data_IF_137918149490
#
_entry.id   IF_137918149490
#
_cell.length_a   1.000
_cell.length_b   1.000
_cell.length_c   1.000
_cell.angle_alpha   90.00
_cell.angle_beta   90.00
_cell.angle_gamma   90.00
#
_symmetry.space_group_name_H-M   'P 1'
#
loop_
_entity.id
_entity.type
_entity.pdbx_description
1 polymer ?
#
# COMPACT_ATOMS: atom_id res chain seq x y z
N UNK A 1 -4.54 7.27 -6.40
CA UNK A 1 -6.46 7.52 -6.20
C UNK A 1 -6.97 5.90 -5.82
N UNK A 2 -8.07 5.63 -5.11
CA UNK A 2 -8.46 4.50 -5.09
C UNK A 2 -10.09 4.99 -4.75
N UNK A 3 -10.95 4.18 -5.41
CA UNK A 3 -12.66 4.77 -5.04
C UNK A 3 -13.46 3.25 -4.49
N UNK A 4 -13.99 3.78 -3.17
CA UNK A 4 -15.27 2.22 -2.61
C UNK A 4 -16.37 2.64 -3.21
N UNK A 5 -17.24 1.69 -3.17
CA UNK A 5 -18.88 1.64 -3.36
C UNK A 5 -19.23 2.49 -2.51
N UNK A 6 -19.16 2.01 -1.26
CA UNK A 6 -19.78 2.52 0.58
C UNK A 6 -18.45 3.83 0.83
N UNK A 7 -18.91 4.71 1.15
CA UNK A 7 -18.09 6.11 2.60
C UNK A 7 -16.82 5.21 2.66
N UNK A 8 -16.02 5.54 3.23
CA UNK A 8 -14.94 5.24 3.89
C UNK A 8 -15.13 5.12 5.21
N UNK A 9 -14.37 4.75 6.34
CA UNK A 9 -14.68 4.24 7.38
C UNK A 9 -13.11 5.26 7.75
N UNK A 10 -13.23 5.45 8.97
CA UNK A 10 -12.05 6.26 9.89
C UNK A 10 -11.02 6.05 9.41
N UNK A 11 -9.87 7.04 9.16
CA UNK A 11 -8.42 6.78 9.11
C UNK A 11 -7.71 6.07 10.13
N UNK A 12 -8.48 6.42 11.05
CA UNK A 12 -8.01 5.42 12.97
C UNK A 12 -8.19 4.06 12.67
N UNK A 13 -9.20 3.53 12.06
CA UNK A 13 -9.23 2.27 12.02
C UNK A 13 -8.75 1.22 11.71
N UNK A 14 -8.20 0.01 12.12
CA UNK A 14 -7.53 -1.47 11.96
C UNK A 14 -7.28 -1.25 10.47
N UNK A 15 -5.91 -1.47 9.82
CA UNK A 15 -5.74 -1.42 8.62
C UNK A 15 -6.85 -0.99 7.80
N UNK A 16 -7.26 0.14 7.50
CA UNK A 16 -7.89 0.88 6.79
C UNK A 16 -6.83 1.68 5.57
N UNK A 17 -7.46 1.15 4.21
CA UNK A 17 -7.34 1.91 3.30
C UNK A 17 -5.46 1.23 3.03
N UNK A 18 -5.08 0.16 2.98
CA UNK A 18 -3.86 0.06 2.72
C UNK A 18 -3.46 -0.06 1.53
N UNK A 19 -2.33 0.51 0.95
CA UNK A 19 -1.63 0.25 -0.28
C UNK A 19 -0.60 -0.20 -0.64
N UNK A 20 -0.42 -1.53 -1.23
CA UNK A 20 0.65 -2.15 -1.47
C UNK A 20 1.77 -1.89 -2.52
N UNK A 21 2.94 -2.21 -2.71
CA UNK A 21 3.87 -1.96 -3.95
C UNK A 21 4.55 -2.60 -3.89
N UNK A 22 4.75 -3.45 -5.26
CA UNK A 22 6.07 -3.98 -5.54
C UNK A 22 6.30 -3.37 -6.60
N UNK A 23 7.46 -2.67 -6.13
CA UNK A 23 8.32 -1.31 -6.74
C UNK A 23 9.54 -1.90 -8.18
N UNK A 24 9.95 -3.03 -7.85
CA UNK A 24 11.15 -4.15 -8.83
C UNK A 24 10.80 -4.99 -9.51
N UNK A 25 9.18 -5.46 -9.07
CA UNK A 25 8.94 -6.93 -9.98
C UNK A 25 9.91 -7.85 -9.49
N UNK A 26 10.42 -7.96 -8.02
CA UNK A 26 11.70 -8.81 -7.60
C UNK A 26 10.41 -9.16 -6.43
N UNK A 27 10.19 -10.97 -6.56
CA UNK A 27 9.67 -10.96 -5.62
C UNK A 27 10.57 -12.19 -4.04
N UNK A 28 11.72 -11.36 -3.97
CA UNK A 28 12.42 -11.90 -3.32
C UNK A 28 13.10 -10.84 -2.31
N UNK A 29 12.63 -9.74 -2.79
CA UNK A 29 12.68 -8.28 -1.96
C UNK A 29 11.84 -7.82 -1.45
N UNK A 30 10.49 -8.07 -1.88
CA UNK A 30 9.31 -7.69 -0.70
C UNK A 30 8.86 -8.55 -0.06
N UNK A 31 7.70 -8.59 1.22
CA UNK A 31 6.97 -9.23 1.71
C UNK A 31 5.67 -9.64 1.21
N UNK A 32 5.87 -10.60 0.57
CA UNK A 32 4.78 -11.67 -0.47
C UNK A 32 5.07 -10.81 -1.64
N UNK A 33 5.87 -10.30 -2.41
CA UNK A 33 6.59 -9.01 -3.57
C UNK A 33 6.35 -7.89 -3.41
N UNK A 34 5.81 -7.71 -2.40
CA UNK A 34 5.47 -6.26 -2.20
C UNK A 34 6.54 -5.43 -1.31
N UNK A 35 7.45 -4.51 -1.79
CA UNK A 35 8.50 -3.44 -1.01
C UNK A 35 7.91 -2.88 0.06
N UNK A 36 6.86 -2.23 -0.85
CA UNK A 36 6.47 -0.97 0.22
C UNK A 36 4.75 -1.19 0.95
N UNK A 37 4.39 -0.38 1.87
CA UNK A 37 3.29 -0.85 2.38
C UNK A 37 3.13 0.88 2.97
N UNK A 38 1.71 1.23 2.78
CA UNK A 38 1.16 2.68 3.12
C UNK A 38 -0.42 2.50 4.22
N UNK A 39 -0.92 3.50 4.95
CA UNK A 39 -1.66 3.60 5.68
C UNK A 39 -1.54 2.41 6.69
N UNK A 40 -0.51 1.82 7.12
CA UNK A 40 -0.55 0.85 8.48
C UNK A 40 -0.15 1.65 9.49
N UNK A 41 0.39 3.13 9.24
CA UNK A 41 0.29 4.01 10.70
C UNK A 41 -0.27 5.18 9.70
N UNK A 42 -1.56 5.75 11.07
CA UNK A 42 -1.89 6.99 10.81
C UNK A 42 -1.55 7.92 11.10
N UNK A 43 -1.44 9.18 11.34
CA UNK A 43 -0.73 10.22 12.25
C UNK A 43 -2.06 11.42 11.94
N UNK A 44 -2.99 11.27 13.21
CA UNK A 44 -3.83 12.78 13.27
C UNK A 44 -4.51 12.99 12.29
N UNK A 45 -5.06 11.23 11.58
CA UNK A 45 -5.86 11.10 10.42
C UNK A 45 -5.91 11.94 9.53
N UNK A 46 -4.31 12.60 8.94
CA UNK A 46 -3.73 13.51 7.88
C UNK A 46 -2.68 13.00 7.26
N UNK A 47 -1.94 12.69 8.21
CA UNK A 47 -0.52 11.83 7.40
C UNK A 47 -0.33 10.37 7.49
N UNK A 48 0.10 10.02 6.99
CA UNK A 48 0.66 8.17 7.02
C UNK A 48 1.81 7.94 6.89
N UNK A 49 2.29 6.78 7.41
CA UNK A 49 4.21 6.13 7.29
C UNK A 49 4.07 5.55 5.87
N UNK A 50 4.94 5.76 5.32
CA UNK A 50 5.82 4.27 3.82
C UNK A 50 6.17 3.92 4.49
N UNK A 51 6.25 2.34 4.74
CA UNK A 51 7.14 1.88 5.12
C UNK A 51 7.38 0.78 3.73
N UNK A 52 9.40 0.83 4.44
CA UNK A 52 9.68 -0.41 3.54
C UNK A 52 10.06 -1.73 3.74
N UNK A 53 10.00 -2.72 3.23
CA UNK A 53 10.00 -4.45 3.66
C UNK A 53 11.62 -4.22 4.08
N UNK A 54 12.10 -4.83 4.78
CA UNK A 54 13.21 -5.40 5.40
C UNK A 54 13.66 -6.98 5.23
N UNK A 55 13.63 -7.35 4.12
CA UNK A 55 13.78 -8.58 3.49
C UNK A 55 14.82 -9.74 4.40
N UNK A 56 15.87 -8.79 5.53
CA UNK A 56 16.86 -9.68 6.08
C UNK A 56 16.31 -9.56 7.61
N UNK A 57 15.90 -8.74 7.96
CA UNK A 57 15.47 -8.87 9.27
C UNK A 57 13.61 -9.35 9.00
N UNK A 58 12.98 -9.24 8.07
CA UNK A 58 11.53 -9.45 7.49
C UNK A 58 10.80 -8.94 8.42
N UNK A 59 10.73 -7.65 8.30
CA UNK A 59 10.42 -6.71 9.08
C UNK A 59 9.70 -5.19 8.27
N UNK A 60 9.19 -4.44 8.29
CA UNK A 60 8.19 -3.24 8.58
C UNK A 60 8.95 -2.37 8.53
N UNK A 61 9.67 -0.94 8.37
CA UNK A 61 10.34 -0.21 8.47
C UNK A 61 9.90 1.00 8.21
N UNK A 62 9.57 1.85 8.62
CA UNK A 62 9.12 2.95 8.96
C UNK A 62 10.15 4.08 7.92
N UNK A 63 9.84 4.70 6.80
CA UNK A 63 10.82 5.59 6.38
C UNK A 63 10.64 7.29 5.92
N UNK A 64 8.95 7.64 5.52
CA UNK A 64 8.79 9.00 5.44
C UNK A 64 6.82 9.09 5.98
N UNK A 65 6.83 10.28 6.47
CA UNK A 65 5.28 10.37 6.37
C UNK A 65 5.19 11.27 4.88
N UNK A 66 3.72 10.89 4.70
CA UNK A 66 2.97 11.53 3.41
C UNK A 66 1.76 12.02 3.81
N UNK A 67 1.51 12.66 3.02
CA UNK A 67 -0.02 13.68 3.29
C UNK A 67 -0.92 12.54 2.56
N UNK A 68 -2.11 12.47 2.87
CA UNK A 68 -3.38 11.54 1.69
C UNK A 68 -4.21 12.23 2.33
N UNK A 69 -5.47 12.95 1.53
CA UNK A 69 -6.80 13.19 1.53
C UNK A 69 -8.06 12.05 1.13
N UNK A 70 -8.83 12.10 2.10
CA UNK A 70 -9.93 11.12 1.69
C UNK A 70 -11.38 12.17 1.63
N UNK A 71 -12.52 11.56 1.22
CA UNK A 71 -13.55 12.25 1.02
C UNK A 71 -14.62 11.19 0.76
N UNK A 72 -15.65 11.55 1.37
CA UNK A 72 -16.51 9.88 1.16
C UNK A 72 -15.88 8.68 0.98
N UNK A 73 -16.32 8.09 -0.61
CA UNK A 73 -15.68 6.75 -0.81
C UNK A 73 -13.95 7.63 -1.28
N UNK A 74 -13.61 8.05 -1.65
CA UNK A 74 -12.58 8.60 -2.20
C UNK A 74 -11.14 8.90 -1.49
N UNK A 75 -10.07 8.02 -1.90
CA UNK A 75 -9.08 8.52 -1.06
C UNK A 75 -7.40 8.89 -2.23
N UNK A 76 -6.86 9.61 -1.69
CA UNK A 76 -5.84 10.31 -2.67
C UNK A 76 -4.47 10.13 -1.86
N UNK A 77 -3.38 9.68 -1.96
CA UNK A 77 -1.68 9.69 -1.49
C UNK A 77 -0.85 10.66 -3.00
N UNK A 78 -0.01 11.19 -2.08
CA UNK A 78 0.99 11.34 -3.24
C UNK A 78 2.43 10.94 -2.46
N UNK A 79 3.13 10.24 -3.47
CA UNK A 79 4.44 9.67 -2.79
C UNK A 79 5.67 9.48 -3.88
N UNK A 80 6.26 10.57 -3.69
CA UNK A 80 7.65 11.00 -4.12
C UNK A 80 8.07 9.52 -4.61
N UNK A 81 8.36 9.70 -6.14
CA UNK A 81 8.84 8.42 -6.68
C UNK A 81 10.15 7.90 -6.11
N UNK A 82 11.10 9.27 -6.09
CA UNK A 82 12.65 8.95 -5.42
C UNK A 82 12.17 7.76 -3.90
N UNK A 83 11.26 7.72 -3.56
CA UNK A 83 10.87 7.05 -2.24
C UNK A 83 10.79 5.60 -2.77
N UNK A 84 10.22 5.51 -3.99
CA UNK A 84 10.09 4.05 -4.29
C UNK A 84 10.83 3.35 -5.23
N UNK A 85 12.45 3.95 -5.14
CA UNK A 85 13.55 3.66 -6.12
C UNK A 85 12.82 4.12 -7.99
N UNK A 86 11.88 4.99 -8.01
CA UNK A 86 11.36 5.01 -9.30
C UNK A 86 12.12 6.38 -10.07
N UNK A 87 13.45 6.24 -9.79
CA UNK A 87 14.13 7.18 -10.43
C UNK A 87 14.60 7.60 -11.94
N UNK A 88 14.18 6.67 -12.90
CA UNK A 88 14.59 6.12 -14.46
C UNK A 88 13.60 7.34 -14.87
N UNK A 89 13.26 7.69 -16.18
CA UNK A 89 12.44 8.11 -16.70
C UNK A 89 10.99 7.31 -17.18
N UNK A 90 11.43 6.36 -17.20
CA UNK A 90 10.58 5.10 -17.37
C UNK A 90 10.21 4.22 -16.74
N UNK A 91 9.33 3.91 -15.96
CA UNK A 91 9.26 2.91 -14.90
C UNK A 91 8.11 2.01 -15.24
N UNK A 92 8.23 1.13 -13.94
CA UNK A 92 6.85 0.40 -14.49
C UNK A 92 6.73 -0.47 -12.92
N UNK A 93 5.62 -0.62 -12.05
CA UNK A 93 5.45 -0.42 -10.90
C UNK A 93 3.97 -1.42 -10.82
N UNK A 94 4.09 -2.88 -9.66
CA UNK A 94 2.70 -3.18 -9.36
C UNK A 94 2.30 -2.56 -7.92
N UNK A 95 0.79 -2.70 -7.92
CA UNK A 95 0.10 -2.09 -6.54
C UNK A 95 -1.40 -3.14 -6.38
N UNK A 96 -1.47 -3.03 -5.30
CA UNK A 96 -2.69 -3.64 -4.71
C UNK A 96 -3.35 -2.42 -3.49
N UNK A 97 -4.78 -2.65 -3.55
CA UNK A 97 -5.24 -2.02 -2.20
C UNK A 97 -5.89 -3.17 -1.45
N UNK A 98 -5.99 -3.45 -0.75
CA UNK A 98 -6.62 -3.85 0.70
C UNK A 98 -7.11 -2.43 1.28
N UNK A 99 -8.57 -2.87 2.08
CA UNK A 99 -9.39 -2.43 3.19
C UNK A 99 -9.53 -3.39 4.01
N UNK A 100 -9.24 -2.81 5.52
CA UNK A 100 -9.73 -3.72 6.60
C UNK A 100 -9.67 -5.38 6.38
N UNK A 101 -8.05 -5.65 5.72
CA UNK A 101 -7.75 -7.18 6.01
C UNK A 101 -7.50 -7.30 8.02
N UNK A 102 -7.75 -8.99 7.71
CA UNK A 102 -8.01 -9.07 9.69
C UNK A 102 -6.04 -9.37 10.05
N UNK A 103 -5.15 -9.33 9.72
CA UNK A 103 -3.60 -9.30 9.94
C UNK A 103 -2.75 -9.00 8.37
N UNK A 104 -1.68 -8.77 8.79
CA UNK A 104 -0.77 -9.00 7.61
C UNK A 104 0.52 -9.82 7.84
N UNK A 105 -0.06 -11.27 8.79
CA UNK A 105 0.78 -12.44 9.42
C UNK A 105 1.22 -13.10 7.69
N UNK A 106 0.20 -13.49 7.36
CA UNK A 106 0.51 -14.20 6.27
C UNK A 106 -0.41 -13.85 5.21
N UNK A 107 0.05 -14.29 3.77
CA UNK A 107 -0.61 -13.81 2.11
C UNK A 107 -2.20 -14.19 1.96
N UNK A 108 -2.28 -15.28 3.28
CA UNK A 108 -3.70 -15.72 3.12
C UNK A 108 -5.07 -15.14 3.44
N UNK A 109 -4.62 -14.77 4.71
CA UNK A 109 -5.95 -14.06 5.70
C UNK A 109 -5.71 -12.37 5.09
N UNK A 110 -4.75 -11.73 4.54
CA UNK A 110 -4.49 -10.53 3.36
C UNK A 110 -5.16 -10.85 2.29
N UNK A 111 -5.64 -12.07 1.87
CA UNK A 111 -6.24 -11.92 0.19
C UNK A 111 -7.87 -12.37 0.71
N UNK A 112 -8.27 -13.62 1.22
CA UNK A 112 -9.21 -13.76 1.76
C UNK A 112 -10.42 -12.78 2.59
N UNK A 113 -9.57 -12.12 3.74
CA UNK A 113 -10.17 -10.87 4.90
C UNK A 113 -10.27 -9.43 3.93
N UNK A 114 -11.42 -9.00 4.18
CA UNK A 114 -11.47 -7.53 4.18
C UNK A 114 -11.98 -7.14 2.32
N UNK A 115 -11.86 -6.27 2.38
CA UNK A 115 -12.30 -5.60 1.04
C UNK A 115 -11.03 -5.64 0.31
N UNK A 116 -10.77 -5.99 -1.09
CA UNK A 116 -9.60 -5.96 -2.35
C UNK A 116 -9.55 -5.35 -3.26
N UNK A 117 -9.05 -4.57 -3.90
CA UNK A 117 -8.58 -4.32 -5.10
C UNK A 117 -7.31 -4.39 -5.79
N UNK A 118 -7.07 -4.99 -6.84
CA UNK A 118 -8.08 -5.90 -7.43
C UNK A 118 -8.54 -7.01 -6.70
N UNK A 119 -8.79 -7.97 -7.34
CA UNK A 119 -9.52 -8.83 -6.01
C UNK A 119 -8.58 -9.95 -5.80
N UNK A 120 -8.36 -10.25 -4.45
CA UNK A 120 -7.51 -11.34 -3.94
C UNK A 120 -6.11 -10.81 -4.35
N UNK A 121 -4.90 -11.92 -4.73
CA UNK A 121 -3.38 -11.63 -5.09
C UNK A 121 -3.36 -11.25 -6.33
N UNK A 122 -4.16 -10.47 -7.16
CA UNK A 122 -4.11 -9.81 -8.31
C UNK A 122 -3.42 -8.20 -8.20
N UNK A 123 -2.73 -7.77 -8.82
CA UNK A 123 -1.88 -6.63 -8.91
C UNK A 123 -2.54 -5.46 -10.07
N UNK A 124 -2.42 -4.18 -9.92
CA UNK A 124 -2.56 -3.33 -10.79
C UNK A 124 -1.60 -3.06 -11.59
N UNK A 125 -1.09 -2.97 -12.57
CA UNK A 125 0.20 -2.27 -13.10
C UNK A 125 0.11 -0.52 -13.45
N UNK A 126 1.14 0.43 -13.01
CA UNK A 126 1.37 1.35 -13.15
C UNK A 126 2.97 1.05 -14.35
N UNK A 127 2.50 2.17 -15.61
CA UNK A 127 3.65 1.81 -16.51
C UNK A 127 3.97 3.51 -16.72
N UNK A 128 5.12 4.20 -16.98
CA UNK A 128 5.06 5.57 -17.64
C UNK A 128 6.15 4.64 -19.07
N UNK A 129 6.42 5.36 -19.88
CA UNK A 129 6.81 4.77 -20.93
C UNK A 129 7.04 5.93 -21.60
#
# INVERSE_FOLDING_TARGET
MAETREPLTSPLDKNWMLLLIDADKNPKTGWHDYDFLINKKIKNGKFTLLQKYNSQYKMWEDRIELPFKFNKNKIELAIPRSCLNLSKKNFTFDFHWADNPENLTNIIDFCTTGDSAPNRKFNYRCSVL
#
